data_IF_559777243807
#
_entry.id   IF_559777243807
#
_cell.length_a   1.000
_cell.length_b   1.000
_cell.length_c   1.000
_cell.angle_alpha   90.00
_cell.angle_beta   90.00
_cell.angle_gamma   90.00
#
_symmetry.space_group_name_H-M   'P 1'
#
loop_
_entity.id
_entity.type
_entity.pdbx_description
1 polymer ?
#
# COMPACT_ATOMS: atom_id res chain seq x y z
N UNK A 1 -0.34 8.77 -2.80
CA UNK A 1 0.22 9.42 -1.88
C UNK A 1 1.12 10.27 -2.25
N UNK A 2 2.28 10.07 -2.69
CA UNK A 2 3.65 10.76 -2.83
C UNK A 2 3.87 11.72 -3.91
N UNK A 3 2.38 12.34 -4.62
CA UNK A 3 2.53 12.87 -5.41
C UNK A 3 3.15 14.37 -5.32
N UNK A 4 4.13 14.32 -4.92
CA UNK A 4 4.49 16.41 -4.40
C UNK A 4 5.02 17.27 -5.87
N UNK A 5 4.67 18.33 -5.85
CA UNK A 5 5.24 18.90 -7.00
C UNK A 5 6.92 19.21 -6.86
N UNK A 6 7.87 18.87 -6.23
CA UNK A 6 9.21 18.71 -6.10
C UNK A 6 9.64 17.38 -5.88
N UNK A 7 11.22 17.29 -5.78
CA UNK A 7 11.70 16.02 -5.93
C UNK A 7 11.55 15.66 -4.15
N UNK A 8 11.35 14.57 -3.63
CA UNK A 8 11.43 14.42 -2.25
C UNK A 8 12.10 12.75 -1.89
N UNK A 9 12.55 12.64 -0.96
CA UNK A 9 12.57 11.57 -0.46
C UNK A 9 11.85 11.15 1.05
N UNK A 10 10.60 10.72 1.02
CA UNK A 10 9.91 10.47 2.05
C UNK A 10 9.59 9.16 2.13
N UNK A 11 9.26 8.27 1.44
CA UNK A 11 8.94 6.79 1.63
C UNK A 11 10.36 6.02 0.46
N UNK A 12 10.66 7.18 -0.70
CA UNK A 12 11.87 6.54 -1.51
C UNK A 12 12.13 7.92 -2.33
N UNK A 13 13.29 7.85 -2.85
CA UNK A 13 13.84 9.38 -3.64
C UNK A 13 12.93 8.91 -5.20
N UNK A 14 12.25 10.46 -5.37
CA UNK A 14 11.19 10.33 -6.81
C UNK A 14 11.55 12.01 -6.86
N UNK A 15 10.95 12.07 -8.14
CA UNK A 15 10.96 13.03 -8.71
C UNK A 15 9.87 14.45 -8.08
N UNK A 16 10.00 15.35 -8.91
CA UNK A 16 9.03 15.75 -8.83
C UNK A 16 7.50 15.83 -9.73
N UNK A 17 6.19 15.89 -9.53
CA UNK A 17 5.10 15.09 -10.26
C UNK A 17 5.07 13.64 -10.56
N UNK A 18 5.55 12.63 -9.41
CA UNK A 18 6.21 11.20 -9.68
C UNK A 18 4.79 10.34 -10.59
N UNK A 19 4.23 10.76 -10.46
CA UNK A 19 2.57 9.93 -11.23
C UNK A 19 2.69 10.75 -12.79
N UNK A 20 2.85 12.03 -12.88
CA UNK A 20 2.88 12.40 -14.35
C UNK A 20 3.95 11.67 -14.74
N UNK A 21 5.73 11.93 -13.98
CA UNK A 21 6.83 11.34 -14.47
C UNK A 21 6.09 9.72 -14.60
N UNK A 22 5.84 8.73 -13.79
CA UNK A 22 5.50 7.64 -14.62
C UNK A 22 4.71 7.07 -15.42
N UNK A 23 3.65 8.30 -15.87
CA UNK A 23 2.68 8.16 -16.59
C UNK A 23 3.64 8.13 -18.30
N UNK A 24 4.42 8.98 -18.29
CA UNK A 24 5.28 8.84 -19.57
C UNK A 24 5.62 7.71 -20.43
N UNK A 25 5.87 6.69 -19.56
CA UNK A 25 5.98 5.21 -19.84
C UNK A 25 4.37 4.54 -20.07
N UNK A 26 3.78 5.17 -20.15
CA UNK A 26 2.40 4.65 -19.99
C UNK A 26 1.47 5.47 -21.02
N UNK A 27 1.45 5.87 -21.80
CA UNK A 27 0.89 7.13 -22.76
C UNK A 27 -0.24 5.74 -23.59
N UNK A 28 0.53 4.70 -24.23
CA UNK A 28 -0.20 3.65 -24.59
C UNK A 28 0.16 2.47 -24.49
N UNK A 29 -1.13 1.65 -24.63
CA UNK A 29 -0.68 0.15 -24.05
C UNK A 29 -0.46 -0.51 -25.08
N UNK A 30 0.83 -1.57 -25.15
CA UNK A 30 1.16 -2.29 -26.08
C UNK A 30 0.81 -3.40 -26.61
N UNK A 31 0.66 -4.01 -27.75
CA UNK A 31 -0.15 -4.87 -28.08
C UNK A 31 1.00 -6.36 -27.98
N UNK A 32 1.62 -6.86 -27.14
CA UNK A 32 2.15 -8.24 -27.51
C UNK A 32 2.42 -7.85 -25.59
N UNK A 33 2.43 -8.97 -24.73
CA UNK A 33 2.99 -9.35 -23.45
C UNK A 33 4.10 -8.73 -23.05
N UNK A 34 5.05 -9.39 -23.80
CA UNK A 34 6.43 -8.61 -23.34
C UNK A 34 6.39 -6.89 -23.48
N UNK A 35 5.88 -6.20 -24.37
CA UNK A 35 5.85 -5.07 -24.14
C UNK A 35 5.02 -4.16 -23.21
N UNK A 36 3.54 -5.35 -22.89
CA UNK A 36 3.28 -4.54 -21.66
C UNK A 36 3.75 -4.94 -20.62
N UNK A 37 4.85 -6.45 -20.37
CA UNK A 37 5.65 -6.38 -19.34
C UNK A 37 6.58 -4.81 -18.75
N UNK A 38 7.38 -4.64 -19.89
CA UNK A 38 8.43 -3.79 -20.12
C UNK A 38 7.66 -2.55 -20.08
N UNK A 39 6.42 -2.00 -20.16
CA UNK A 39 5.64 -1.25 -20.14
C UNK A 39 5.45 -0.73 -18.47
N UNK A 40 5.05 -2.05 -17.79
CA UNK A 40 4.20 -1.89 -16.63
C UNK A 40 6.27 -1.90 -15.71
N UNK A 41 7.05 -3.00 -16.21
CA UNK A 41 8.53 -2.53 -15.86
C UNK A 41 9.08 -0.91 -15.42
N UNK A 42 9.04 0.07 -16.41
CA UNK A 42 9.07 1.16 -16.58
C UNK A 42 8.61 1.97 -15.86
N UNK A 43 6.90 1.64 -15.22
CA UNK A 43 6.19 2.39 -14.46
C UNK A 43 6.42 2.13 -13.24
N UNK A 44 7.21 0.90 -12.73
CA UNK A 44 7.42 0.21 -10.94
C UNK A 44 8.72 0.89 -11.19
N UNK A 45 9.69 1.05 -12.09
CA UNK A 45 11.11 1.87 -11.69
C UNK A 45 11.01 2.84 -11.33
N UNK A 46 10.13 3.57 -11.39
CA UNK A 46 9.89 4.84 -11.03
C UNK A 46 9.97 4.75 -9.68
N UNK A 47 9.12 4.52 -8.98
CA UNK A 47 8.88 4.10 -7.40
C UNK A 47 10.37 3.24 -6.64
N UNK A 48 10.75 2.00 -7.51
CA UNK A 48 11.90 1.59 -6.29
C UNK A 48 13.42 2.18 -7.40
N UNK A 49 13.44 2.59 -7.97
CA UNK A 49 14.96 2.76 -8.61
C UNK A 49 15.00 3.97 -9.64
N UNK A 50 14.05 5.19 -9.26
CA UNK A 50 14.46 6.06 -9.91
C UNK A 50 15.45 7.05 -10.17
N UNK A 51 16.42 6.91 -9.10
CA UNK A 51 18.03 7.09 -9.34
C UNK A 51 18.88 6.38 -10.17
N UNK A 52 17.95 5.15 -10.44
CA UNK A 52 19.21 4.20 -10.90
C UNK A 52 20.65 3.63 -10.41
N UNK A 53 20.23 4.01 -8.86
CA UNK A 53 21.37 2.93 -7.87
C UNK A 53 21.13 1.66 -7.42
N UNK A 54 20.02 1.11 -7.49
CA UNK A 54 19.52 -0.29 -7.65
C UNK A 54 19.86 -0.75 -8.65
N UNK A 55 21.08 -1.97 -8.67
CA UNK A 55 21.77 -2.69 -9.59
C UNK A 55 20.94 -3.81 -9.96
N UNK A 56 19.83 -4.40 -9.41
CA UNK A 56 18.57 -5.16 -9.45
C UNK A 56 17.54 -5.35 -10.33
N UNK A 57 16.77 -5.93 -10.40
CA UNK A 57 15.59 -5.76 -11.22
C UNK A 57 14.43 -7.05 -10.61
N UNK A 58 14.02 -6.29 -9.40
CA UNK A 58 13.58 -7.17 -8.54
C UNK A 58 12.42 -6.65 -8.24
N UNK A 59 11.36 -6.47 -8.30
CA UNK A 59 10.09 -5.82 -7.39
C UNK A 59 8.78 -6.87 -6.98
N UNK A 60 9.38 -8.09 -6.46
CA UNK A 60 8.28 -8.84 -6.17
C UNK A 60 8.37 -8.88 -4.70
N UNK A 61 7.51 -9.15 -3.95
CA UNK A 61 7.34 -9.60 -2.48
C UNK A 61 8.99 -11.10 -2.13
N UNK A 62 9.55 -11.41 -2.75
CA UNK A 62 10.90 -12.28 -2.60
C UNK A 62 12.18 -11.34 -3.13
N UNK A 63 12.21 -10.20 -3.50
CA UNK A 63 12.87 -9.30 -3.89
C UNK A 63 13.64 -8.71 -1.95
N UNK A 64 14.57 -8.32 -2.29
CA UNK A 64 15.15 -7.49 -1.28
C UNK A 64 14.74 -6.44 -1.32
N UNK A 65 14.01 -5.41 -0.02
CA UNK A 65 14.01 -4.07 -0.06
C UNK A 65 13.01 -3.35 -0.74
N UNK A 66 11.66 -4.38 -1.19
CA UNK A 66 9.93 -3.85 -1.37
C UNK A 66 9.94 -3.11 -0.35
N UNK A 67 10.23 -3.50 0.86
CA UNK A 67 9.17 -2.90 1.65
C UNK A 67 9.47 -1.04 2.28
N UNK A 68 8.23 -0.65 2.19
CA UNK A 68 8.44 0.56 2.19
C UNK A 68 8.66 0.90 3.58
N UNK A 69 8.87 -0.16 4.57
CA UNK A 69 9.14 0.10 6.09
C UNK A 69 10.59 0.83 6.06
N UNK A 70 11.11 0.85 7.22
CA UNK A 70 12.70 0.92 6.82
C UNK A 70 12.94 -0.33 7.69
N UNK A 71 12.73 -0.74 8.42
CA UNK A 71 12.81 -1.70 9.45
C UNK A 71 11.51 -2.62 9.88
N UNK A 72 12.38 -4.05 10.29
CA UNK A 72 11.20 -5.08 10.22
C UNK A 72 10.14 -4.80 11.59
N UNK A 73 10.80 -4.22 12.59
CA UNK A 73 10.45 -3.55 14.00
C UNK A 73 8.47 -2.92 13.61
N UNK A 74 8.68 -1.45 12.74
CA UNK A 74 7.84 -0.71 12.06
C UNK A 74 6.68 -1.99 11.31
N UNK A 75 7.01 -2.70 11.13
CA UNK A 75 6.42 -3.06 9.87
C UNK A 75 5.45 -4.16 10.93
N UNK A 76 6.19 -4.60 11.58
CA UNK A 76 5.57 -5.85 12.12
C UNK A 76 4.27 -4.83 13.59
N UNK A 77 5.42 -3.77 14.25
CA UNK A 77 4.05 -3.03 14.75
C UNK A 77 2.86 -2.17 14.11
N UNK A 78 3.41 -1.98 12.75
CA UNK A 78 2.27 -1.43 11.88
C UNK A 78 1.11 -2.79 11.64
N UNK A 79 1.60 -3.95 11.38
CA UNK A 79 0.42 -4.96 11.20
C UNK A 79 -0.13 -5.31 12.54
N UNK A 80 0.18 -5.09 13.74
CA UNK A 80 -0.33 -5.63 15.00
C UNK A 80 -1.32 -4.57 15.26
N UNK A 81 -1.25 -3.05 14.98
CA UNK A 81 -2.18 -2.25 14.98
C UNK A 81 -3.24 -2.76 13.68
N UNK A 82 -3.27 -3.16 12.61
CA UNK A 82 -3.71 -3.01 11.39
C UNK A 82 -4.82 -4.76 11.74
N UNK A 83 -3.75 -5.68 12.96
CA UNK A 83 -4.50 -6.93 12.97
C UNK A 83 -5.51 -6.75 14.23
N UNK A 84 -5.72 -5.33 15.43
CA UNK A 84 -5.88 -5.30 16.19
C UNK A 84 -7.11 -4.65 16.41
N UNK A 85 -7.17 -3.59 16.22
CA UNK A 85 -7.94 -1.94 16.27
C UNK A 85 -7.80 -1.41 15.07
N UNK A 86 -6.93 -1.30 14.61
CA UNK A 86 -6.66 0.37 13.14
C UNK A 86 -7.42 -1.38 12.04
N UNK A 87 -8.31 -1.46 12.16
CA UNK A 87 -8.72 -2.43 11.02
C UNK A 87 -9.34 -1.88 9.58
N UNK A 88 -8.88 -1.93 8.34
CA UNK A 88 -9.26 -1.05 7.39
C UNK A 88 -9.65 -2.18 6.29
N UNK A 89 -10.89 -2.02 5.53
CA UNK A 89 -11.42 -2.96 5.03
C UNK A 89 -11.44 -2.13 3.35
N UNK A 90 -10.20 -2.40 2.24
CA UNK A 90 -10.14 -2.09 1.29
C UNK A 90 -9.96 -3.95 0.12
N UNK A 91 -10.53 -3.06 -1.17
CA UNK A 91 -10.87 -3.95 -2.20
C UNK A 91 -10.98 -2.85 -3.34
N UNK A 92 -10.45 -3.51 -4.68
CA UNK A 92 -10.41 -2.94 -5.75
C UNK A 92 -11.75 -3.63 -6.45
N UNK A 93 -12.45 -2.42 -7.28
CA UNK A 93 -13.72 -2.98 -7.91
C UNK A 93 -13.27 -3.67 -9.48
N UNK A 94 -12.44 -2.59 -9.86
CA UNK A 94 -11.58 -2.73 -11.89
C UNK A 94 -12.99 -2.00 -12.75
N UNK A 95 -12.83 -2.45 -13.71
CA UNK A 95 -13.61 -1.64 -14.64
C UNK A 95 -13.81 -0.27 -14.76
N UNK A 96 -14.66 0.22 -15.20
CA UNK A 96 -14.98 1.67 -14.52
C UNK A 96 -14.55 2.15 -13.25
N UNK A 97 -14.78 1.74 -11.82
CA UNK A 97 -14.48 2.16 -10.73
C UNK A 97 -12.86 2.56 -10.78
N UNK A 98 -11.99 1.52 -10.55
CA UNK A 98 -10.56 1.84 -11.21
C UNK A 98 -9.81 0.57 -11.87
N UNK A 99 -8.07 1.03 -12.42
CA UNK A 99 -7.83 0.31 -12.99
C UNK A 99 -6.96 -0.91 -12.64
N UNK A 100 -7.41 -1.86 -11.35
CA UNK A 100 -6.73 -2.85 -11.07
C UNK A 100 -7.94 -3.81 -11.51
N UNK A 101 -7.19 -4.70 -11.10
CA UNK A 101 -8.29 -6.26 -10.66
C UNK A 101 -9.74 -6.18 -9.39
N UNK A 102 -10.66 -6.64 -10.55
CA UNK A 102 -11.32 -6.38 -9.14
C UNK A 102 -11.22 -7.90 -7.96
N UNK A 103 -10.98 -7.51 -6.84
CA UNK A 103 -10.81 -8.43 -5.68
C UNK A 103 -11.93 -8.40 -4.47
N UNK A 104 -12.64 -7.58 -4.67
CA UNK A 104 -13.79 -7.69 -3.59
C UNK A 104 -14.78 -8.66 -3.25
N UNK A 105 -14.45 -9.51 -4.21
CA UNK A 105 -15.06 -10.89 -4.07
C UNK A 105 -14.64 -11.72 -3.38
N UNK A 106 -13.29 -12.03 -3.71
CA UNK A 106 -12.27 -12.57 -3.17
C UNK A 106 -12.92 -12.66 -1.38
N UNK A 107 -12.76 -13.69 -0.40
CA UNK A 107 -12.85 -14.07 0.71
C UNK A 107 -11.65 -13.53 1.31
N UNK A 108 -11.58 -12.10 1.31
CA UNK A 108 -10.24 -11.48 2.51
C UNK A 108 -10.57 -11.68 3.63
N UNK A 109 -9.73 -13.15 4.04
CA UNK A 109 -9.68 -13.47 5.13
C UNK A 109 -8.65 -12.80 6.27
N UNK A 110 -8.53 -11.57 6.22
CA UNK A 110 -7.70 -10.47 7.13
C UNK A 110 -7.39 -11.19 8.25
N UNK A 111 -8.28 -11.78 9.06
CA UNK A 111 -8.14 -12.31 10.09
C UNK A 111 -7.13 -13.33 10.08
N UNK A 112 -7.47 -14.71 9.54
CA UNK A 112 -6.48 -15.66 8.53
C UNK A 112 -4.96 -15.70 8.55
N UNK A 113 -4.81 -13.95 8.16
CA UNK A 113 -3.59 -13.35 7.48
C UNK A 113 -2.80 -13.04 8.88
N UNK A 114 -3.70 -12.09 10.02
CA UNK A 114 -3.24 -11.92 10.90
C UNK A 114 -2.80 -13.02 12.17
N UNK A 115 -3.69 -14.18 11.90
CA UNK A 115 -3.51 -15.47 12.73
C UNK A 115 -2.14 -15.80 12.31
N UNK A 116 -1.76 -16.35 11.03
CA UNK A 116 -0.46 -16.73 10.38
C UNK A 116 0.41 -15.68 10.68
N UNK A 117 0.59 -14.49 10.65
CA UNK A 117 1.67 -13.41 10.76
C UNK A 117 1.99 -13.28 12.43
N UNK A 118 1.33 -13.44 13.10
CA UNK A 118 1.22 -13.64 14.63
C UNK A 118 1.07 -14.79 15.12
N UNK A 119 1.34 -16.02 14.64
CA UNK A 119 0.95 -17.10 15.01
C UNK A 119 1.84 -17.53 16.51
N UNK A 120 3.31 -17.19 16.47
CA UNK A 120 4.17 -17.20 17.57
C UNK A 120 4.33 -16.62 19.13
N UNK A 121 3.20 -15.33 18.59
CA UNK A 121 2.80 -14.53 19.34
C UNK A 121 1.29 -15.15 20.26
N UNK A 122 0.72 -16.10 20.09
CA UNK A 122 -0.38 -16.67 20.54
C UNK A 122 -1.61 -15.60 20.19
N UNK A 123 -1.52 -14.96 18.88
CA UNK A 123 -2.40 -14.68 18.71
C UNK A 123 -4.10 -15.51 18.29
N UNK A 124 -5.10 -14.54 18.52
CA UNK A 124 -6.20 -14.87 18.42
C UNK A 124 -7.24 -14.19 17.86
N UNK A 125 -8.61 -14.40 16.91
CA UNK A 125 -9.20 -14.11 16.56
C UNK A 125 -10.20 -13.05 16.99
N UNK A 126 -10.10 -13.47 18.71
CA UNK A 126 -10.79 -12.24 20.05
C UNK A 126 -10.21 -10.70 19.74
N UNK A 127 -8.88 -10.83 19.29
CA UNK A 127 -8.13 -9.57 19.50
C UNK A 127 -7.79 -8.94 18.32
N UNK A 128 -8.90 -9.54 17.17
CA UNK A 128 -9.47 -8.68 15.80
C UNK A 128 -11.14 -8.10 16.15
N UNK A 129 -10.79 -6.53 16.62
CA UNK A 129 -11.82 -6.44 16.99
C UNK A 129 -12.27 -4.93 15.85
N UNK A 130 -13.49 -5.43 14.56
CA UNK A 130 -13.51 -4.28 14.00
C UNK A 130 -14.02 -2.85 13.96
N UNK A 131 -14.96 -2.78 15.24
CA UNK A 131 -15.09 -1.57 15.81
C UNK A 131 -14.60 -0.84 16.87
N UNK A 132 -13.54 -1.39 17.46
CA UNK A 132 -12.78 -0.70 18.54
C UNK A 132 -12.56 0.75 18.08
N UNK A 133 -12.48 1.35 17.18
CA UNK A 133 -12.22 2.51 16.54
C UNK A 133 -13.15 3.08 16.98
N UNK A 134 -14.55 2.70 16.25
CA UNK A 134 -15.89 3.61 16.31
C UNK A 134 -16.45 3.66 17.72
N UNK A 135 -16.04 2.42 18.14
CA UNK A 135 -16.77 2.51 20.19
C UNK A 135 -15.47 3.36 20.85
N UNK A 136 -14.56 3.31 20.47
CA UNK A 136 -13.34 4.27 21.33
C UNK A 136 -13.40 5.77 21.23
N UNK A 137 -13.42 6.27 19.77
CA UNK A 137 -13.06 7.51 19.56
C UNK A 137 -14.45 7.99 18.61
N UNK A 138 -15.66 7.35 18.65
CA UNK A 138 -16.47 7.48 17.79
C UNK A 138 -16.35 7.73 16.26
N UNK A 139 -17.40 8.00 15.46
CA UNK A 139 -17.69 8.33 13.93
C UNK A 139 -18.17 9.74 13.61
N UNK A 140 -18.52 10.52 15.14
CA UNK A 140 -19.81 11.33 14.77
C UNK A 140 -18.81 12.66 15.92
N UNK A 141 -18.25 13.76 14.82
CA UNK A 141 -17.75 14.85 15.60
C UNK A 141 -18.39 16.18 16.35
N UNK A 142 -19.65 15.94 16.25
CA UNK A 142 -20.21 16.97 16.25
C UNK A 142 -20.46 18.10 17.71
N UNK A 143 -19.78 17.12 18.78
CA UNK A 143 -19.42 17.75 20.12
C UNK A 143 -18.01 18.24 20.39
N UNK A 144 -17.28 17.79 18.93
CA UNK A 144 -15.94 17.96 19.14
C UNK A 144 -15.25 19.32 18.62
N UNK A 145 -14.51 19.95 19.24
CA UNK A 145 -13.98 21.49 18.71
C UNK A 145 -12.29 21.59 18.55
N UNK A 146 -11.74 22.62 17.51
CA UNK A 146 -10.37 22.71 17.47
C UNK A 146 -9.53 21.96 17.20
N UNK A 147 -10.48 21.07 16.44
CA UNK A 147 -9.77 20.13 15.22
C UNK A 147 -9.56 20.25 13.64
N UNK A 148 -8.75 20.52 12.94
CA UNK A 148 -8.15 20.56 11.57
C UNK A 148 -8.52 19.59 11.11
N UNK A 149 -9.49 18.98 10.16
CA UNK A 149 -8.48 17.92 9.14
C UNK A 149 -8.52 18.91 7.61
N UNK A 150 -7.20 18.65 7.73
CA UNK A 150 -6.51 18.78 6.36
C UNK A 150 -6.11 17.85 5.43
#
# INVERSE_FOLDING_TARGET
>A
MVNYPYPAEFLTSLPGFPVKYACQFAKKAETNDEGLAEQLYNVINVFYNYTGKLNYHCFTWNCTGTSIFQNIGEEIAWNWQCCTSLISRNCDQGGENDFFLNNCNTSNNDIIKCMIIFEDFGYSSDLYRFQDITIRYGIIFNTTGNIIFS
#
